data_IF_703836864809
#
_entry.id   IF_703836864809
#
_cell.length_a   1.000
_cell.length_b   1.000
_cell.length_c   1.000
_cell.angle_alpha   90.00
_cell.angle_beta   90.00
_cell.angle_gamma   90.00
#
_symmetry.space_group_name_H-M   'P 1'
#
loop_
_entity.id
_entity.type
_entity.pdbx_description
1 polymer ?
#
# COMPACT_ATOMS: atom_id res chain seq x y z
N UNK A 1 -2.27 23.27 -31.14
CA UNK A 1 -1.23 23.00 -30.84
C UNK A 1 -1.12 21.82 -29.66
N UNK A 2 0.37 21.04 -30.14
CA UNK A 2 0.24 19.57 -28.69
C UNK A 2 0.37 20.34 -27.52
N UNK A 3 0.83 19.62 -26.35
CA UNK A 3 1.55 19.30 -25.26
C UNK A 3 2.09 18.89 -25.36
N UNK A 4 3.60 19.16 -24.93
CA UNK A 4 4.97 18.65 -24.53
C UNK A 4 5.04 18.40 -23.31
N UNK A 5 5.04 17.18 -22.69
CA UNK A 5 5.40 16.64 -21.07
C UNK A 5 6.54 18.05 -20.53
N UNK A 6 6.77 18.29 -19.34
CA UNK A 6 7.88 18.66 -18.99
C UNK A 6 9.17 18.12 -19.13
N UNK A 7 9.20 16.71 -19.04
CA UNK A 7 10.17 15.70 -18.91
C UNK A 7 11.35 15.48 -20.63
N UNK A 8 9.88 15.91 -21.31
CA UNK A 8 10.86 15.34 -22.79
C UNK A 8 12.01 16.36 -23.31
N UNK A 9 12.76 15.65 -23.85
CA UNK A 9 13.98 16.09 -24.26
C UNK A 9 14.18 16.70 -25.80
N UNK A 10 13.33 15.98 -26.46
CA UNK A 10 12.83 15.77 -28.02
C UNK A 10 11.55 15.43 -28.49
N UNK A 11 11.29 15.87 -29.58
CA UNK A 11 10.01 16.27 -29.95
C UNK A 11 9.99 15.25 -31.73
N UNK A 12 9.53 13.90 -32.15
CA UNK A 12 10.24 13.20 -33.20
C UNK A 12 8.39 13.57 -34.29
N UNK A 13 8.87 13.79 -35.49
CA UNK A 13 7.79 14.20 -36.29
C UNK A 13 7.87 12.68 -37.33
N UNK A 14 6.45 12.11 -37.23
CA UNK A 14 6.30 11.08 -38.19
C UNK A 14 5.56 10.93 -39.05
N UNK A 15 5.95 10.50 -40.70
CA UNK A 15 4.75 10.74 -41.42
C UNK A 15 4.60 9.19 -42.07
N UNK A 16 2.88 9.02 -42.00
CA UNK A 16 2.47 7.80 -42.90
C UNK A 16 2.99 7.83 -44.23
N UNK A 17 3.70 6.70 -44.61
CA UNK A 17 3.57 6.70 -46.43
C UNK A 17 2.62 5.69 -46.69
N UNK A 18 1.46 6.15 -47.03
CA UNK A 18 0.57 5.32 -47.58
C UNK A 18 0.76 4.95 -49.16
N UNK A 19 1.21 3.35 -49.34
CA UNK A 19 1.09 3.05 -50.91
C UNK A 19 0.13 3.87 -52.12
N UNK A 20 0.30 4.37 -52.67
CA UNK A 20 -0.29 5.46 -53.59
C UNK A 20 -0.64 3.72 -54.50
N UNK A 21 -1.54 2.87 -54.20
CA UNK A 21 -1.96 1.99 -55.19
C UNK A 21 -3.53 2.16 -54.54
N UNK A 22 -3.87 2.51 -56.35
CA UNK A 22 -5.50 2.81 -56.32
C UNK A 22 -5.76 1.72 -56.97
N UNK A 23 -6.98 1.07 -55.41
CA UNK A 23 -7.66 0.57 -55.05
C UNK A 23 -8.40 0.04 -54.12
N UNK A 24 -7.80 -0.07 -53.13
CA UNK A 24 -8.03 -0.15 -51.91
C UNK A 24 -9.18 0.38 -50.92
N UNK A 25 -9.89 0.08 -50.33
CA UNK A 25 -10.71 0.83 -49.73
C UNK A 25 -10.62 1.85 -48.29
N UNK A 26 -10.36 3.16 -48.46
CA UNK A 26 -9.98 4.03 -47.37
C UNK A 26 -9.73 3.21 -45.81
N UNK A 27 -10.55 2.37 -45.51
CA UNK A 27 -10.62 1.69 -43.90
C UNK A 27 -9.72 0.97 -43.48
N UNK A 28 -8.45 0.40 -44.49
CA UNK A 28 -7.74 -0.80 -44.10
C UNK A 28 -6.71 -0.21 -44.37
N UNK A 29 -6.37 0.49 -44.78
CA UNK A 29 -5.21 1.13 -45.09
C UNK A 29 -4.14 2.12 -44.05
N UNK A 30 -4.80 2.05 -42.84
CA UNK A 30 -4.29 3.17 -41.76
C UNK A 30 -3.22 1.66 -40.62
N UNK A 31 -3.83 0.54 -40.75
CA UNK A 31 -3.53 -0.53 -40.15
C UNK A 31 -2.02 -0.82 -40.57
N UNK A 32 -1.67 -0.74 -41.62
CA UNK A 32 -0.33 -1.33 -42.49
C UNK A 32 0.52 -0.15 -42.74
N UNK A 33 0.04 1.17 -42.53
CA UNK A 33 1.12 2.43 -42.61
C UNK A 33 2.27 2.07 -41.79
N UNK A 34 3.43 2.53 -42.58
CA UNK A 34 4.54 2.69 -42.25
C UNK A 34 4.91 3.94 -41.72
N UNK A 35 5.12 4.31 -40.22
CA UNK A 35 5.26 6.17 -40.08
C UNK A 35 7.27 6.15 -40.21
N UNK A 36 7.60 7.08 -41.13
CA UNK A 36 8.87 7.30 -41.00
C UNK A 36 9.15 8.54 -40.59
N UNK A 37 10.40 8.73 -39.63
CA UNK A 37 10.76 9.96 -38.91
C UNK A 37 11.35 10.94 -40.75
N UNK A 38 10.44 12.30 -40.03
CA UNK A 38 10.50 13.32 -40.93
C UNK A 38 11.46 14.39 -40.03
N UNK A 39 11.30 14.42 -39.01
CA UNK A 39 12.49 15.65 -38.25
C UNK A 39 12.21 15.38 -37.24
N UNK A 40 13.25 15.59 -35.97
CA UNK A 40 13.55 15.67 -35.00
C UNK A 40 13.90 16.50 -34.34
N UNK A 41 13.35 17.52 -33.34
CA UNK A 41 13.34 18.97 -32.65
C UNK A 41 13.56 18.53 -31.17
N UNK A 42 14.28 19.88 -30.65
CA UNK A 42 13.97 20.02 -29.39
C UNK A 42 12.65 20.19 -28.25
N UNK A 43 12.63 19.72 -27.30
CA UNK A 43 11.53 19.67 -26.73
C UNK A 43 10.26 21.16 -26.77
N UNK A 44 11.29 21.98 -26.88
CA UNK A 44 11.01 23.59 -26.67
C UNK A 44 10.72 23.73 -28.08
N UNK A 45 10.49 23.20 -29.34
CA UNK A 45 10.33 23.81 -30.50
C UNK A 45 8.81 24.07 -30.54
N UNK A 46 7.98 25.28 -30.89
CA UNK A 46 6.46 25.32 -31.58
C UNK A 46 6.41 25.09 -32.38
N UNK A 47 6.99 24.79 -33.46
CA UNK A 47 6.01 24.68 -34.70
C UNK A 47 7.55 23.65 -35.52
N UNK A 48 7.10 22.29 -35.86
CA UNK A 48 7.36 21.48 -36.45
C UNK A 48 6.64 21.59 -38.28
N UNK A 49 7.56 22.01 -39.10
CA UNK A 49 7.17 21.27 -40.31
C UNK A 49 7.67 20.51 -41.25
N UNK A 50 6.58 19.53 -41.85
CA UNK A 50 6.73 18.22 -42.89
C UNK A 50 7.56 19.26 -43.80
N UNK A 51 9.10 18.48 -44.55
CA UNK A 51 9.35 19.55 -45.98
C UNK A 51 10.71 18.76 -46.78
N UNK A 52 10.14 17.57 -46.26
CA UNK A 52 11.30 16.63 -45.94
C UNK A 52 11.17 15.60 -47.24
N UNK A 53 11.66 15.32 -48.57
CA UNK A 53 11.40 14.63 -49.70
C UNK A 53 11.61 13.37 -49.22
N UNK A 54 12.60 12.70 -48.48
CA UNK A 54 12.89 11.49 -48.23
C UNK A 54 12.77 11.16 -46.23
N UNK A 55 12.00 10.72 -46.06
CA UNK A 55 11.92 10.21 -44.85
C UNK A 55 12.92 9.38 -44.61
N UNK A 56 13.35 9.30 -43.13
CA UNK A 56 14.45 8.76 -42.27
C UNK A 56 13.73 7.26 -41.86
N UNK A 57 14.25 6.57 -40.67
CA UNK A 57 13.94 5.43 -40.04
C UNK A 57 12.70 5.21 -39.93
N UNK A 58 12.42 4.42 -40.36
CA UNK A 58 10.72 3.67 -40.00
C UNK A 58 10.80 4.17 -38.49
N UNK A 59 9.49 4.08 -37.89
CA UNK A 59 9.51 4.74 -36.47
C UNK A 59 8.97 2.77 -35.93
N UNK A 60 9.63 2.59 -34.57
CA UNK A 60 9.70 1.22 -33.99
C UNK A 60 8.44 0.87 -33.81
N UNK A 61 7.22 1.02 -34.40
CA UNK A 61 6.28 0.75 -34.21
C UNK A 61 5.20 -1.00 -34.53
N UNK A 62 6.66 -1.39 -35.47
CA UNK A 62 6.15 -2.45 -36.38
C UNK A 62 6.10 -3.78 -35.16
N UNK A 63 5.25 -4.37 -35.04
CA UNK A 63 4.88 -5.10 -33.84
C UNK A 63 4.01 -4.56 -32.76
N UNK A 64 3.55 -3.26 -32.60
CA UNK A 64 3.06 -2.62 -31.54
C UNK A 64 2.07 -2.77 -31.20
N UNK A 65 0.63 -3.17 -30.66
CA UNK A 65 -0.22 -2.66 -30.08
C UNK A 65 -0.40 -1.81 -29.32
N UNK A 66 -1.61 -0.88 -29.76
CA UNK A 66 -1.68 0.32 -28.94
C UNK A 66 -2.22 0.36 -27.40
N UNK A 67 -2.06 0.96 -26.93
CA UNK A 67 -2.96 0.57 -24.95
C UNK A 67 -4.27 0.40 -25.56
N UNK A 68 -4.96 -0.48 -24.50
CA UNK A 68 -6.54 -0.59 -24.75
C UNK A 68 -7.09 0.79 -24.29
N UNK A 69 -8.16 0.99 -24.72
CA UNK A 69 -9.16 2.01 -24.51
C UNK A 69 -9.55 1.87 -23.28
N UNK A 70 -9.38 0.78 -22.42
CA UNK A 70 -9.91 0.74 -21.03
C UNK A 70 -8.94 0.14 -20.40
N UNK A 71 -7.40 0.97 -20.39
CA UNK A 71 -6.24 0.63 -19.49
C UNK A 71 -7.16 1.57 -18.36
N UNK A 72 -6.96 0.77 -17.15
CA UNK A 72 -6.52 1.20 -15.91
C UNK A 72 -5.40 0.76 -14.86
N UNK A 73 -5.59 1.22 -14.06
CA UNK A 73 -4.69 1.07 -13.11
C UNK A 73 -3.29 1.20 -13.33
N UNK A 74 -2.96 2.50 -14.23
CA UNK A 74 -1.36 2.38 -15.06
C UNK A 74 -0.60 2.86 -14.07
N UNK A 75 0.74 2.01 -13.97
CA UNK A 75 1.65 2.23 -13.06
C UNK A 75 2.66 1.96 -13.73
N UNK A 76 3.80 2.70 -13.31
CA UNK A 76 5.37 2.73 -13.86
C UNK A 76 5.64 1.39 -13.30
N UNK A 77 6.36 0.93 -14.23
CA UNK A 77 7.69 -0.48 -13.59
C UNK A 77 8.96 -0.16 -14.47
N UNK A 78 9.56 -1.22 -13.64
CA UNK A 78 10.58 -1.42 -14.13
C UNK A 78 11.29 -0.76 -15.42
N UNK A 79 12.62 -0.34 -15.89
CA UNK A 79 12.81 -0.11 -17.13
C UNK A 79 12.19 0.78 -18.13
N UNK A 80 11.31 1.85 -17.45
CA UNK A 80 10.32 2.70 -18.40
C UNK A 80 9.27 1.71 -18.62
N UNK A 81 8.74 0.66 -18.35
CA UNK A 81 7.63 0.50 -18.53
C UNK A 81 6.51 1.16 -17.97
N UNK A 82 5.70 0.41 -18.37
CA UNK A 82 3.87 0.74 -18.16
C UNK A 82 3.35 -0.60 -18.02
N UNK A 83 2.53 -0.55 -16.92
CA UNK A 83 1.62 -2.07 -16.30
C UNK A 83 0.85 -0.95 -16.48
N UNK A 84 -0.84 -1.89 -16.58
CA UNK A 84 -2.06 -1.60 -16.35
C UNK A 84 -2.82 -3.15 -16.15
N UNK A 85 -4.21 -2.97 -16.13
CA UNK A 85 -5.34 -3.87 -16.15
C UNK A 85 -6.23 -3.42 -17.38
N UNK A 86 -6.49 -4.54 -18.34
CA UNK A 86 -7.50 -4.24 -18.65
C UNK A 86 -8.77 -5.28 -19.26
N UNK A 87 -9.95 -5.34 -19.06
CA UNK A 87 -10.57 -6.18 -18.73
C UNK A 87 -10.10 -7.11 -17.30
N UNK A 88 -9.98 -8.76 -17.63
CA UNK A 88 -9.39 -9.53 -16.93
C UNK A 88 -8.22 -9.62 -17.39
N UNK A 89 -7.60 -8.72 -18.10
CA UNK A 89 -5.83 -9.17 -18.25
C UNK A 89 -4.90 -7.63 -17.33
N UNK A 90 -4.01 -8.30 -17.23
CA UNK A 90 -2.90 -7.59 -16.86
C UNK A 90 -2.27 -7.35 -18.43
N UNK A 91 -1.63 -6.10 -18.79
CA UNK A 91 -1.04 -5.76 -19.89
C UNK A 91 0.18 -4.63 -19.42
N UNK A 92 1.35 -4.33 -20.33
CA UNK A 92 2.47 -4.16 -19.95
C UNK A 92 2.87 -3.64 -21.03
N UNK A 93 3.69 -2.22 -21.36
CA UNK A 93 4.25 -1.87 -22.59
C UNK A 93 5.62 -2.57 -22.64
N UNK A 94 5.94 -1.83 -23.97
CA UNK A 94 7.30 -2.12 -24.63
C UNK A 94 8.44 -1.79 -23.45
N UNK A 95 9.43 -2.25 -23.78
CA UNK A 95 10.84 -1.18 -22.36
C UNK A 95 11.03 -0.03 -23.49
N UNK A 96 10.92 0.95 -22.63
CA UNK A 96 11.12 2.59 -23.58
C UNK A 96 9.65 2.95 -23.83
N UNK A 97 9.15 2.49 -24.56
CA UNK A 97 7.62 2.56 -25.44
C UNK A 97 6.34 2.22 -24.83
N UNK A 98 6.00 3.35 -23.69
CA UNK A 98 4.57 3.26 -23.10
C UNK A 98 3.70 3.12 -23.72
N UNK A 99 3.82 4.10 -25.13
CA UNK A 99 2.83 3.97 -26.05
C UNK A 99 2.57 2.77 -26.93
N UNK A 100 3.29 1.49 -26.60
CA UNK A 100 3.29 0.26 -27.29
C UNK A 100 2.83 -0.62 -26.39
N UNK A 101 1.63 -1.72 -26.58
CA UNK A 101 1.34 -2.85 -25.72
C UNK A 101 1.59 -4.04 -26.31
N UNK A 102 2.56 -4.67 -26.85
CA UNK A 102 2.25 -6.09 -27.42
C UNK A 102 1.57 -7.08 -26.62
N UNK A 103 0.44 -7.96 -27.63
CA UNK A 103 0.20 -9.13 -27.14
C UNK A 103 0.65 -9.75 -26.37
N UNK A 104 2.09 -10.04 -27.05
CA UNK A 104 3.14 -10.94 -26.26
C UNK A 104 2.87 -10.68 -24.57
N UNK A 105 2.99 -9.68 -23.79
CA UNK A 105 2.95 -9.21 -22.78
C UNK A 105 1.68 -8.74 -22.09
N UNK A 106 1.07 -9.47 -22.74
CA UNK A 106 -0.98 -9.61 -22.22
C UNK A 106 -0.81 -10.87 -20.83
N UNK A 107 -1.25 -10.93 -20.10
CA UNK A 107 -1.46 -12.27 -19.07
C UNK A 107 -3.07 -12.40 -18.71
N UNK A 108 -3.74 -12.94 -19.20
CA UNK A 108 -5.18 -13.19 -19.02
C UNK A 108 -5.23 -13.63 -17.06
N UNK A 109 -5.74 -13.34 -16.17
CA UNK A 109 -6.35 -13.15 -15.08
C UNK A 109 -7.59 -14.32 -14.45
N UNK A 110 -7.17 -15.37 -13.88
CA UNK A 110 -8.29 -16.24 -13.87
C UNK A 110 -9.95 -15.93 -12.81
N UNK A 111 -8.97 -15.23 -12.01
CA UNK A 111 -10.18 -14.26 -11.18
C UNK A 111 -9.93 -12.74 -11.97
N UNK A 112 -11.11 -11.62 -11.63
CA UNK A 112 -11.30 -10.13 -11.75
C UNK A 112 -10.59 -9.22 -10.74
N UNK A 113 -9.60 -9.01 -11.63
CA UNK A 113 -8.69 -7.94 -11.25
C UNK A 113 -9.30 -6.42 -10.79
N UNK A 114 -8.74 -6.50 -9.19
CA UNK A 114 -8.94 -5.30 -8.64
C UNK A 114 -8.21 -3.77 -8.24
N UNK A 115 -6.75 -4.67 -8.02
CA UNK A 115 -6.06 -3.45 -7.99
C UNK A 115 -4.53 -4.18 -8.59
N UNK A 116 -3.56 -3.07 -8.76
CA UNK A 116 -2.15 -3.92 -9.64
C UNK A 116 -1.35 -2.45 -8.45
N UNK A 117 -0.69 -3.15 -7.68
CA UNK A 117 0.83 -3.41 -7.29
C UNK A 117 1.70 -3.56 -7.86
N UNK A 118 3.04 -2.56 -8.47
CA UNK A 118 4.51 -3.01 -9.06
C UNK A 118 5.31 -2.40 -7.89
N UNK A 119 6.65 -3.05 -8.40
CA UNK A 119 7.67 -3.03 -7.42
C UNK A 119 8.85 -3.56 -8.31
N UNK A 120 9.92 -3.80 -8.45
CA UNK A 120 11.34 -3.79 -8.82
C UNK A 120 11.05 -4.80 -10.03
N UNK A 121 11.16 -5.72 -10.23
CA UNK A 121 11.16 -6.97 -10.39
C UNK A 121 9.53 -7.52 -10.40
N UNK A 122 8.92 -7.23 -9.84
CA UNK A 122 7.48 -8.36 -9.44
C UNK A 122 6.52 -7.17 -9.62
N UNK A 123 4.93 -7.62 -10.16
CA UNK A 123 3.91 -6.89 -9.90
C UNK A 123 2.59 -7.95 -8.93
N UNK A 124 2.09 -7.10 -8.42
CA UNK A 124 0.90 -8.16 -7.49
C UNK A 124 -0.21 -7.41 -8.49
N UNK A 125 -1.58 -8.80 -9.12
CA UNK A 125 -2.68 -8.40 -9.27
C UNK A 125 -3.47 -8.99 -8.35
N UNK A 126 -3.87 -8.08 -7.46
CA UNK A 126 -4.64 -8.64 -6.93
C UNK A 126 -6.55 -8.39 -7.20
N UNK A 127 -7.04 -9.33 -7.12
CA UNK A 127 -7.88 -10.25 -7.59
C UNK A 127 -9.35 -10.32 -6.42
N UNK A 128 -10.63 -10.25 -7.22
CA UNK A 128 -11.60 -10.53 -6.31
C UNK A 128 -11.32 -12.45 -5.54
N UNK A 129 -10.63 -12.90 -6.23
CA UNK A 129 -10.38 -14.78 -6.07
C UNK A 129 -8.53 -14.97 -5.64
N UNK A 130 -8.29 -15.36 -6.46
CA UNK A 130 -6.93 -15.49 -5.96
C UNK A 130 -5.76 -14.42 -6.75
N UNK A 131 -5.17 -13.93 -6.03
CA UNK A 131 -4.27 -12.89 -6.27
C UNK A 131 -2.88 -13.66 -7.18
N UNK A 132 -2.55 -12.82 -7.84
CA UNK A 132 -1.65 -13.52 -8.46
C UNK A 132 -0.05 -12.47 -8.78
N UNK A 133 1.10 -12.86 -8.65
CA UNK A 133 2.08 -12.58 -8.49
C UNK A 133 3.20 -12.80 -10.38
N UNK A 134 3.20 -11.24 -10.56
CA UNK A 134 3.92 -10.93 -12.25
C UNK A 134 5.44 -11.02 -11.62
N UNK A 135 6.74 -12.34 -12.40
CA UNK A 135 8.13 -11.59 -11.97
C UNK A 135 8.45 -11.34 -13.63
N UNK A 136 9.27 -10.35 -13.83
CA UNK A 136 9.82 -10.32 -14.96
C UNK A 136 10.85 -10.63 -15.23
N UNK A 137 11.66 -11.71 -15.71
CA UNK A 137 12.98 -12.17 -16.06
C UNK A 137 13.74 -11.43 -17.63
N UNK A 138 15.11 -11.25 -17.20
CA UNK A 138 15.57 -10.49 -17.88
C UNK A 138 15.02 -9.06 -18.88
N UNK A 139 15.42 -9.07 -19.92
CA UNK A 139 15.27 -7.71 -20.46
C UNK A 139 13.58 -8.44 -21.72
N UNK A 140 12.79 -9.29 -21.10
CA UNK A 140 11.81 -9.80 -21.97
C UNK A 140 11.67 -10.06 -23.28
N UNK A 141 12.77 -10.65 -23.82
CA UNK A 141 13.25 -11.31 -24.80
C UNK A 141 12.53 -11.97 -25.78
N UNK A 142 13.25 -13.13 -26.67
CA UNK A 142 12.44 -13.67 -27.16
C UNK A 142 11.95 -15.12 -26.30
N UNK A 143 10.33 -15.34 -26.13
CA UNK A 143 9.99 -16.70 -24.74
C UNK A 143 9.03 -15.54 -23.72
N UNK A 144 8.48 -16.73 -22.91
CA UNK A 144 7.80 -16.00 -21.45
C UNK A 144 8.55 -15.17 -21.07
N UNK A 145 8.52 -13.70 -21.32
CA UNK A 145 8.78 -12.85 -20.68
C UNK A 145 8.28 -12.70 -19.10
N UNK A 146 7.47 -13.42 -18.71
CA UNK A 146 6.32 -13.21 -17.44
C UNK A 146 5.85 -14.54 -16.99
N UNK A 147 6.75 -14.62 -15.64
CA UNK A 147 6.57 -16.00 -14.92
C UNK A 147 5.14 -15.73 -13.80
N UNK A 148 4.50 -16.21 -13.93
CA UNK A 148 2.99 -16.12 -13.42
C UNK A 148 3.19 -17.01 -11.98
N UNK A 149 2.90 -16.68 -10.88
CA UNK A 149 2.92 -16.88 -9.55
C UNK A 149 1.26 -16.62 -9.13
N UNK A 150 0.44 -17.85 -8.75
CA UNK A 150 -0.47 -17.87 -8.26
C UNK A 150 -0.25 -18.06 -6.57
N UNK A 151 -0.89 -17.15 -5.72
CA UNK A 151 -1.24 -17.06 -4.53
C UNK A 151 -1.63 -18.82 -3.79
N UNK A 152 -0.80 -19.07 -2.89
CA UNK A 152 -1.19 -20.54 -2.66
C UNK A 152 -2.97 -20.78 -2.16
N UNK A 153 -3.26 -19.53 -1.44
CA UNK A 153 -4.61 -19.28 -0.89
C UNK A 153 -5.17 -17.95 -1.29
N UNK A 154 -6.57 -18.60 -1.62
CA UNK A 154 -8.05 -17.26 -2.01
C UNK A 154 -8.25 -16.41 -1.36
N UNK A 155 -7.30 -15.59 -1.23
CA UNK A 155 -7.61 -14.53 -0.24
C UNK A 155 -8.01 -12.98 -1.31
N UNK A 156 -9.64 -12.94 -1.24
CA UNK A 156 -9.80 -11.84 -2.25
C UNK A 156 -9.37 -10.15 -1.71
N UNK A 157 -9.18 -9.36 -2.54
CA UNK A 157 -8.87 -7.48 -2.47
C UNK A 157 -10.35 -7.54 -2.98
N UNK A 158 -10.92 -6.98 -1.48
CA UNK A 158 -12.32 -6.52 -1.26
C UNK A 158 -12.22 -4.67 -1.81
N UNK A 159 -11.33 -4.11 -1.70
CA UNK A 159 -11.12 -3.03 -1.74
C UNK A 159 -9.91 -2.20 -2.45
N UNK A 160 -10.02 -2.35 -4.02
CA UNK A 160 -9.13 -1.16 -4.64
C UNK A 160 -7.84 -0.37 -3.78
N UNK A 161 -8.64 0.59 -2.96
CA UNK A 161 -7.88 1.27 -2.34
C UNK A 161 -7.39 1.13 -1.22
N UNK A 162 -7.54 0.08 -0.45
CA UNK A 162 -6.64 -0.47 -0.08
C UNK A 162 -5.29 -0.91 -0.23
N UNK A 163 -4.85 -1.38 -1.04
CA UNK A 163 -3.91 -1.90 -1.61
C UNK A 163 -2.35 -0.93 -1.54
N UNK A 164 -1.64 -1.58 -0.95
CA UNK A 164 -0.22 -0.42 -0.71
C UNK A 164 0.85 -1.35 -0.40
N UNK A 165 2.20 -0.83 -0.96
CA UNK A 165 3.51 -1.96 -1.31
C UNK A 165 4.16 -0.95 0.09
N UNK A 166 5.08 -2.57 0.71
CA UNK A 166 5.82 -2.25 1.48
C UNK A 166 7.16 -3.30 1.23
N UNK A 167 8.52 -2.53 0.86
CA UNK A 167 9.47 -3.40 0.71
C UNK A 167 9.07 -4.74 -0.16
N UNK A 168 8.08 -4.66 -1.08
CA UNK A 168 8.25 -5.91 -1.83
C UNK A 168 7.11 -6.50 -1.71
N UNK A 169 6.27 -6.36 -0.22
CA UNK A 169 5.47 -7.12 0.11
C UNK A 169 3.69 -6.08 -0.04
N UNK A 170 2.80 -6.90 -1.46
CA UNK A 170 1.95 -5.75 -0.99
C UNK A 170 0.41 -6.46 0.21
N UNK A 171 0.26 -5.20 0.50
CA UNK A 171 -0.27 -5.41 1.29
C UNK A 171 -1.80 -4.77 1.18
N UNK A 172 -3.30 -5.68 1.61
CA UNK A 172 -4.68 -4.97 1.12
C UNK A 172 -5.61 -5.87 2.39
N UNK A 173 -6.85 -5.12 1.65
CA UNK A 173 -7.99 -5.90 3.03
C UNK A 173 -8.50 -6.68 1.86
N UNK A 174 -8.97 -7.96 2.57
CA UNK A 174 -9.32 -8.71 2.55
C UNK A 174 -10.48 -9.08 3.34
N UNK A 175 -12.07 -10.05 2.84
CA UNK A 175 -12.85 -10.50 4.03
C UNK A 175 -12.27 -10.89 5.22
N UNK A 176 -11.30 -11.65 5.10
CA UNK A 176 -10.91 -12.18 6.47
C UNK A 176 -9.52 -11.54 7.49
N UNK A 177 -9.50 -10.37 6.87
CA UNK A 177 -8.29 -9.22 7.10
C UNK A 177 -7.15 -8.62 6.50
N UNK A 178 -6.37 -7.93 7.09
CA UNK A 178 -5.53 -7.26 6.28
C UNK A 178 -4.47 -8.85 5.43
N UNK A 179 -4.16 -8.56 3.99
CA UNK A 179 -3.20 -9.78 3.81
C UNK A 179 -2.27 -9.55 3.66
N UNK A 180 -1.04 -9.99 3.91
CA UNK A 180 0.30 -9.37 3.34
C UNK A 180 0.70 -10.36 2.01
N UNK A 181 0.88 -10.24 1.09
CA UNK A 181 2.02 -10.89 0.20
C UNK A 181 2.81 -10.45 -0.34
N UNK A 182 3.37 -12.08 -0.42
CA UNK A 182 4.73 -11.65 -1.04
C UNK A 182 5.51 -13.15 -2.19
N UNK A 183 5.47 -12.79 -3.25
CA UNK A 183 5.42 -13.83 -4.32
C UNK A 183 4.17 -14.27 -4.39
N UNK A 184 4.16 -15.78 -4.48
CA UNK A 184 2.92 -16.91 -3.99
C UNK A 184 2.80 -16.88 -2.75
N UNK A 185 3.54 -16.86 -1.56
CA UNK A 185 2.95 -16.52 -0.32
C UNK A 185 1.96 -15.53 -0.08
N UNK A 186 0.73 -15.63 0.62
CA UNK A 186 -0.28 -14.95 1.34
C UNK A 186 -0.51 -15.37 2.67
N UNK A 187 -1.07 -14.10 3.24
CA UNK A 187 -1.27 -14.45 4.75
C UNK A 187 -2.07 -13.58 5.32
N UNK A 188 -3.00 -13.74 6.07
CA UNK A 188 -3.46 -12.71 6.78
C UNK A 188 -2.82 -12.15 8.42
N UNK A 189 -2.34 -10.77 8.26
CA UNK A 189 -1.30 -10.38 9.27
C UNK A 189 -2.21 -10.23 10.56
N UNK A 190 -3.41 -9.80 10.31
CA UNK A 190 -4.49 -9.26 11.85
C UNK A 190 -5.14 -10.31 12.33
N UNK A 191 -4.91 -11.46 12.03
CA UNK A 191 -5.63 -12.97 12.58
C UNK A 191 -5.90 -12.64 14.15
N UNK A 192 -4.74 -12.27 14.88
CA UNK A 192 -4.55 -12.50 16.11
C UNK A 192 -5.01 -10.74 16.52
N UNK A 193 -5.18 -9.70 15.94
CA UNK A 193 -5.76 -8.50 16.65
C UNK A 193 -7.44 -8.64 16.22
N UNK A 194 -7.87 -9.07 15.58
CA UNK A 194 -9.41 -8.95 14.85
C UNK A 194 -10.27 -10.72 15.12
N UNK A 195 -11.02 -10.99 15.60
CA UNK A 195 -12.05 -11.58 15.03
C UNK A 195 -12.76 -11.55 13.83
N UNK A 196 -13.14 -12.51 12.85
CA UNK A 196 -14.08 -12.43 11.91
C UNK A 196 -14.98 -11.28 11.86
N UNK A 197 -15.72 -11.15 12.97
CA UNK A 197 -17.20 -10.42 12.94
C UNK A 197 -16.29 -8.82 13.41
N UNK A 198 -15.36 -9.00 14.56
CA UNK A 198 -14.70 -7.77 14.69
C UNK A 198 -14.23 -6.92 13.24
N UNK A 199 -13.35 -7.78 12.59
CA UNK A 199 -12.89 -7.10 11.13
C UNK A 199 -14.00 -6.84 10.48
N UNK A 200 -15.29 -7.69 10.33
CA UNK A 200 -15.90 -6.95 9.13
C UNK A 200 -17.17 -5.89 10.06
N UNK A 201 -16.90 -5.52 10.98
CA UNK A 201 -17.51 -4.40 11.41
C UNK A 201 -16.78 -3.31 11.19
N UNK A 202 -15.36 -3.27 10.79
CA UNK A 202 -14.53 -2.00 10.56
C UNK A 202 -15.43 -1.73 9.04
N UNK A 203 -16.04 -2.66 8.22
CA UNK A 203 -15.93 -2.16 6.79
C UNK A 203 -15.05 -2.39 5.70
N UNK A 204 -13.97 -3.19 5.88
CA UNK A 204 -13.35 -3.26 5.34
C UNK A 204 -13.29 -2.96 3.65
N UNK A 205 -14.50 -3.61 2.91
CA UNK A 205 -14.53 -3.07 1.69
C UNK A 205 -14.40 -1.87 1.26
N UNK A 206 -15.05 -0.92 2.14
CA UNK A 206 -14.36 0.56 2.16
C UNK A 206 -12.84 1.28 2.75
N UNK A 207 -12.15 0.25 3.02
CA UNK A 207 -10.59 0.59 3.28
C UNK A 207 -10.36 1.20 2.31
N UNK A 208 -8.84 2.13 2.59
CA UNK A 208 -8.15 3.00 1.84
C UNK A 208 -6.86 2.93 2.81
N UNK A 209 -5.64 2.28 1.99
CA UNK A 209 -4.56 1.73 2.27
C UNK A 209 -3.59 2.67 1.81
N UNK A 210 -2.76 3.45 3.07
CA UNK A 210 -1.09 3.71 2.71
C UNK A 210 -0.02 3.21 3.86
N UNK A 211 0.68 2.92 3.03
CA UNK A 211 2.28 2.56 4.08
C UNK A 211 3.28 4.20 4.19
N UNK A 212 4.10 4.14 4.90
CA UNK A 212 4.45 5.14 5.62
C UNK A 212 5.48 4.61 6.23
N UNK A 213 6.97 4.87 6.58
CA UNK A 213 7.86 4.83 7.32
C UNK A 213 7.64 3.46 8.13
N UNK A 214 7.50 2.03 7.58
CA UNK A 214 7.14 0.54 8.09
C UNK A 214 5.86 0.44 8.57
N UNK A 215 4.53 1.69 8.37
CA UNK A 215 3.63 1.70 8.75
C UNK A 215 2.56 1.59 8.29
N UNK A 216 1.68 0.36 7.97
CA UNK A 216 0.27 0.05 7.38
C UNK A 216 -0.68 1.27 8.30
N UNK A 217 -1.49 2.52 7.39
CA UNK A 217 -2.76 2.95 7.94
C UNK A 217 -3.98 2.60 7.08
N UNK A 218 -4.72 2.34 7.33
CA UNK A 218 -5.77 1.84 7.20
C UNK A 218 -7.11 2.46 7.29
N UNK A 219 -7.76 3.40 6.75
CA UNK A 219 -9.15 4.34 6.70
C UNK A 219 -9.92 3.69 6.20
N UNK A 220 -11.36 3.19 7.40
CA UNK A 220 -12.42 2.99 6.84
C UNK A 220 -13.50 3.74 7.00
N UNK A 221 -14.90 4.01 6.68
CA UNK A 221 -15.81 4.82 6.78
C UNK A 221 -16.23 4.42 8.55
N UNK A 222 -15.60 3.79 9.27
CA UNK A 222 -16.35 3.84 10.41
C UNK A 222 -14.96 3.73 11.42
N UNK A 223 -13.49 3.24 10.71
CA UNK A 223 -12.30 3.00 11.45
C UNK A 223 -11.23 3.95 10.90
N UNK A 224 -9.85 4.27 11.66
CA UNK A 224 -8.94 4.64 11.54
C UNK A 224 -7.74 3.57 12.04
N UNK A 225 -7.13 2.53 11.53
CA UNK A 225 -6.47 2.06 12.29
C UNK A 225 -5.05 2.34 11.22
N UNK A 226 -3.68 2.23 12.29
CA UNK A 226 -2.69 2.03 12.43
C UNK A 226 -1.87 0.53 12.48
N UNK A 227 -0.99 -0.08 11.48
CA UNK A 227 -0.42 -0.72 12.21
C UNK A 227 0.73 -1.37 11.75
N UNK A 228 1.45 -1.31 12.52
CA UNK A 228 3.20 -1.35 12.68
C UNK A 228 3.43 -3.12 12.29
N UNK A 229 4.42 -2.41 10.76
CA UNK A 229 4.87 -3.89 10.35
C UNK A 229 6.01 -4.72 10.40
N UNK A 230 6.08 -5.23 10.98
CA UNK A 230 7.22 -6.34 11.37
C UNK A 230 7.83 -6.08 10.35
N UNK A 231 9.76 -6.34 10.75
CA UNK A 231 10.75 -6.16 9.84
C UNK A 231 10.53 -7.59 8.96
N UNK A 232 9.85 -8.67 9.59
CA UNK A 232 9.63 -9.91 8.45
C UNK A 232 7.56 -9.98 9.32
N UNK A 233 6.89 -9.60 8.03
CA UNK A 233 5.71 -9.48 7.82
C UNK A 233 5.25 -11.13 8.10
N UNK A 234 6.38 -11.81 7.47
CA UNK A 234 6.10 -13.71 7.20
C UNK A 234 6.57 -14.33 8.58
N UNK A 235 6.96 -13.68 9.60
CA UNK A 235 7.35 -14.21 10.52
C UNK A 235 6.28 -14.79 11.66
N UNK A 236 6.53 -15.90 12.24
CA UNK A 236 5.57 -16.46 13.54
C UNK A 236 4.97 -15.79 14.19
N UNK A 237 6.24 -14.67 14.67
CA UNK A 237 6.30 -14.07 15.64
C UNK A 237 4.84 -13.17 15.68
N UNK A 238 4.15 -12.69 16.24
CA UNK A 238 3.50 -11.12 16.09
C UNK A 238 4.49 -10.23 17.12
N UNK A 239 4.81 -9.32 15.88
CA UNK A 239 5.95 -8.49 16.40
C UNK A 239 4.84 -6.64 16.10
N UNK A 240 4.18 -7.20 15.32
CA UNK A 240 3.41 -5.63 15.25
C UNK A 240 2.66 -5.38 16.10
N UNK A 241 2.14 -3.94 16.49
CA UNK A 241 1.20 -3.41 16.94
C UNK A 241 0.28 -2.42 16.50
N UNK A 242 -1.41 -2.72 16.95
CA UNK A 242 -2.28 -1.88 16.54
C UNK A 242 -2.91 -0.93 16.87
N UNK A 243 -3.37 0.20 16.17
CA UNK A 243 -3.42 1.81 17.08
C UNK A 243 -4.71 1.51 16.11
N UNK A 244 -6.13 2.18 17.22
CA UNK A 244 -6.99 2.29 16.06
C UNK A 244 -6.82 4.51 16.44
N UNK A 245 -7.03 4.49 15.65
CA UNK A 245 -7.35 6.46 15.62
C UNK A 245 -8.10 7.01 15.60
N UNK A 246 -8.88 8.09 16.17
CA UNK A 246 -10.41 8.78 16.48
C UNK A 246 -10.57 9.55 14.83
N UNK A 247 -9.34 10.46 13.95
CA UNK A 247 -9.53 10.76 12.59
C UNK A 247 -10.12 9.98 11.96
N UNK A 248 -10.85 10.49 10.75
CA UNK A 248 -11.64 10.12 9.55
C UNK A 248 -10.94 10.23 8.66
N UNK A 249 -9.89 9.54 7.86
CA UNK A 249 -9.46 10.38 6.45
C UNK A 249 -10.94 9.78 5.37
N UNK A 250 -10.60 10.25 4.20
CA UNK A 250 -11.65 10.44 3.32
C UNK A 250 -10.45 9.88 1.99
N UNK A 251 -8.90 9.75 1.77
CA UNK A 251 -8.33 9.70 1.30
C UNK A 251 -6.88 9.64 1.69
N UNK A 252 -5.77 8.63 1.72
CA UNK A 252 -4.78 8.28 2.34
C UNK A 252 -3.78 8.12 1.07
N UNK A 253 -2.86 9.42 0.93
CA UNK A 253 -1.65 9.08 0.00
C UNK A 253 0.01 8.67 0.55
N UNK A 254 1.04 8.13 -0.12
CA UNK A 254 2.15 8.26 0.60
C UNK A 254 3.11 8.93 -0.49
N UNK A 255 3.75 10.26 -0.14
CA UNK A 255 4.42 11.34 -1.04
C UNK A 255 5.45 10.29 -1.39
N UNK A 256 6.59 10.61 -2.67
CA UNK A 256 7.72 10.23 -3.10
C UNK A 256 8.78 10.10 -2.21
N UNK A 257 8.70 10.85 -1.23
CA UNK A 257 9.37 10.85 0.15
C UNK A 257 9.42 10.46 1.05
N UNK A 258 8.16 9.60 0.96
CA UNK A 258 7.36 8.64 2.14
C UNK A 258 6.58 9.17 2.93
N UNK A 259 6.46 10.68 3.39
CA UNK A 259 5.41 11.33 3.89
C UNK A 259 4.01 10.84 3.74
N UNK A 260 3.57 10.41 4.96
CA UNK A 260 2.08 10.47 4.59
C UNK A 260 0.81 11.28 4.58
N UNK A 261 0.20 11.63 3.92
CA UNK A 261 -0.84 12.98 3.48
C UNK A 261 -2.43 12.04 3.74
N UNK A 262 -2.87 12.74 4.85
CA UNK A 262 -4.42 12.80 4.95
C UNK A 262 -5.20 13.54 4.60
N UNK A 263 -6.29 13.44 3.78
CA UNK A 263 -7.57 13.83 3.31
C UNK A 263 -8.12 13.57 4.11
N UNK A 264 -8.92 15.10 5.21
CA UNK A 264 -10.09 15.33 5.87
C UNK A 264 -11.08 16.30 5.58
N UNK A 265 -12.28 16.50 6.04
CA UNK A 265 -13.41 17.18 5.60
C UNK A 265 -12.99 18.34 5.43
N UNK A 266 -12.16 19.21 6.39
CA UNK A 266 -11.99 20.36 6.03
C UNK A 266 -10.35 20.73 5.68
N UNK A 267 -9.39 19.78 4.88
CA UNK A 267 -8.09 20.10 4.07
C UNK A 267 -7.42 18.48 4.21
N UNK A 268 -6.05 18.83 3.72
CA UNK A 268 -5.23 17.71 3.40
C UNK A 268 -4.12 18.40 4.81
N UNK A 269 -3.59 17.00 5.54
CA UNK A 269 -2.77 17.05 6.44
C UNK A 269 -1.47 16.12 5.99
N UNK A 270 -0.59 16.80 6.46
CA UNK A 270 0.42 15.79 6.59
C UNK A 270 0.58 15.11 7.89
N UNK A 271 0.83 13.40 8.05
CA UNK A 271 1.02 12.99 9.07
C UNK A 271 2.37 13.89 9.98
N UNK A 272 2.11 13.78 11.67
CA UNK A 272 2.79 13.66 12.01
C UNK A 272 4.26 15.10 11.77
N UNK A 273 3.80 15.86 11.13
CA UNK A 273 4.09 16.80 10.71
C UNK A 273 4.11 18.46 11.75
N UNK A 274 2.88 17.98 12.86
CA UNK A 274 3.31 18.87 13.72
C UNK A 274 4.09 19.08 15.12
N UNK A 275 4.25 20.35 16.02
CA UNK A 275 4.84 19.64 17.16
C UNK A 275 3.56 19.42 18.20
N UNK A 276 2.57 19.58 17.83
CA UNK A 276 1.27 18.60 19.24
C UNK A 276 1.33 17.47 18.87
N UNK A 277 1.04 16.64 20.08
CA UNK A 277 1.10 14.77 19.89
C UNK A 277 -1.02 14.69 20.30
N UNK A 278 -1.50 14.03 19.17
CA UNK A 278 -2.20 13.53 19.92
C UNK A 278 -3.24 13.08 20.96
N UNK A 279 -4.06 13.35 21.66
CA UNK A 279 -4.21 12.36 22.82
C UNK A 279 -4.48 11.11 22.88
N UNK A 280 -3.83 10.14 23.23
CA UNK A 280 -3.82 8.65 22.71
C UNK A 280 -5.02 7.83 24.34
N UNK A 281 -5.15 6.48 24.07
CA UNK A 281 -5.75 5.90 25.31
C UNK A 281 -5.12 4.33 24.64
N UNK A 282 -4.30 3.66 25.48
CA UNK A 282 -4.19 2.65 25.24
C UNK A 282 -4.39 1.63 26.16
N UNK A 283 -5.04 0.47 25.89
CA UNK A 283 -5.55 -0.46 27.20
C UNK A 283 -4.71 -1.57 26.60
N UNK A 284 -3.58 -2.18 28.04
CA UNK A 284 -3.32 -3.51 27.70
C UNK A 284 -4.32 -4.74 27.96
N UNK A 285 -3.75 -5.89 27.31
CA UNK A 285 -4.41 -7.43 27.56
C UNK A 285 -4.43 -7.47 28.67
N UNK A 286 -5.46 -7.98 29.05
CA UNK A 286 -5.61 -8.69 30.23
C UNK A 286 -4.68 -9.72 30.78
N UNK A 287 -3.88 -9.21 31.85
CA UNK A 287 -2.66 -10.61 32.16
C UNK A 287 -3.47 -11.11 33.46
N UNK A 288 -3.33 -12.85 32.74
CA UNK A 288 -4.22 -13.77 33.95
C UNK A 288 -2.35 -14.50 34.52
N UNK A 289 -2.32 -14.99 35.69
CA UNK A 289 -1.57 -15.61 36.70
C UNK A 289 -2.09 -17.01 36.76
N UNK A 290 -1.23 -17.47 36.92
CA UNK A 290 -1.56 -18.79 37.41
C UNK A 290 -2.56 -19.00 38.92
N UNK A 291 -2.51 -17.95 39.50
CA UNK A 291 -2.95 -17.39 40.86
C UNK A 291 -3.14 -16.57 41.54
N UNK A 292 -3.93 -16.46 42.60
CA UNK A 292 -4.38 -15.03 43.08
C UNK A 292 -3.21 -14.22 43.59
N UNK A 293 -2.37 -13.38 42.60
CA UNK A 293 -1.80 -12.09 42.76
C UNK A 293 -1.65 -11.31 43.61
N UNK A 294 -1.07 -10.46 44.44
CA UNK A 294 -0.96 -9.16 44.46
C UNK A 294 -0.19 -8.34 44.12
N UNK A 295 -0.52 -7.36 43.39
CA UNK A 295 0.65 -5.87 42.70
C UNK A 295 0.52 -5.05 43.70
N UNK A 296 1.89 -4.95 44.18
CA UNK A 296 1.87 -3.80 45.14
C UNK A 296 2.42 -2.29 44.76
N UNK A 297 3.36 -2.16 43.55
CA UNK A 297 3.62 -1.39 43.02
C UNK A 297 3.71 -1.28 41.30
N UNK A 298 4.24 -0.23 40.68
CA UNK A 298 4.20 0.17 39.16
C UNK A 298 5.16 1.05 39.04
N UNK A 299 5.95 1.16 37.81
CA UNK A 299 6.17 2.37 37.25
C UNK A 299 6.06 2.33 35.88
N UNK A 300 5.95 3.66 35.74
CA UNK A 300 6.34 3.80 33.85
C UNK A 300 7.33 4.84 33.32
N UNK A 301 7.84 4.64 32.36
CA UNK A 301 9.09 5.83 31.63
C UNK A 301 8.04 6.40 30.67
N UNK A 302 7.73 8.16 30.97
CA UNK A 302 6.87 8.89 29.76
C UNK A 302 7.56 10.23 30.07
N UNK A 303 7.42 10.87 28.62
CA UNK A 303 8.08 12.29 28.43
C UNK A 303 6.62 13.39 29.14
N UNK A 304 6.14 13.06 28.96
CA UNK A 304 4.88 14.06 30.47
C UNK A 304 3.78 12.98 31.34
N UNK A 305 3.18 13.80 32.24
CA UNK A 305 2.07 13.53 32.80
C UNK A 305 1.30 12.73 32.18
N UNK A 306 0.89 11.40 32.04
CA UNK A 306 -0.16 10.76 31.39
C UNK A 306 -1.18 9.98 32.84
N UNK A 307 -2.30 9.68 32.53
CA UNK A 307 -3.60 8.68 33.27
C UNK A 307 -3.24 7.88 32.90
N UNK A 308 -2.78 7.23 34.51
CA UNK A 308 -2.80 6.18 34.36
C UNK A 308 -4.44 5.12 35.61
N UNK A 309 -4.81 4.28 34.88
CA UNK A 309 -6.11 3.47 35.54
C UNK A 309 -5.65 1.65 35.32
N UNK A 310 -5.86 1.69 36.70
CA UNK A 310 -5.52 -0.43 36.85
C UNK A 310 -6.86 -0.62 37.45
N UNK A 311 -7.10 -1.91 36.65
CA UNK A 311 -7.80 -2.80 36.55
C UNK A 311 -7.58 -4.30 37.28
N UNK A 312 -8.88 -4.63 37.91
CA UNK A 312 -8.67 -6.05 38.25
C UNK A 312 -10.37 -6.90 37.82
N UNK A 313 -9.63 -7.80 36.84
CA UNK A 313 -10.83 -8.38 36.79
C UNK A 313 -11.68 -7.12 35.46
N UNK A 314 -13.22 -6.72 36.34
CA UNK A 314 -13.91 -5.78 35.31
C UNK A 314 -14.01 -4.59 36.32
N UNK A 315 -13.40 -4.37 38.16
CA UNK A 315 -13.12 -3.55 38.63
C UNK A 315 -11.92 -2.79 38.69
N UNK A 316 -12.35 -1.42 38.49
CA UNK A 316 -11.22 -0.01 38.68
C UNK A 316 -10.64 -0.30 39.77
N UNK A 317 -9.30 -0.53 40.49
CA UNK A 317 -9.11 -0.25 41.51
C UNK A 317 -7.95 1.22 41.80
N UNK A 318 -7.82 1.74 40.74
CA UNK A 318 -6.72 2.90 40.32
C UNK A 318 -7.11 3.84 39.31
N UNK A 319 -7.12 5.21 39.38
CA UNK A 319 -6.30 6.25 38.27
C UNK A 319 -6.32 7.38 39.25
N UNK A 320 -4.91 7.56 38.56
CA UNK A 320 -3.96 8.74 38.97
C UNK A 320 -3.17 9.31 37.72
N UNK A 321 -2.84 10.48 38.01
CA UNK A 321 -2.05 11.04 36.74
C UNK A 321 -0.74 10.47 37.57
N UNK A 322 0.36 10.25 36.46
CA UNK A 322 1.89 10.40 37.08
C UNK A 322 2.42 10.14 35.95
N UNK A 323 3.94 10.72 36.30
CA UNK A 323 4.80 11.07 35.81
C UNK A 323 5.93 9.62 35.97
N UNK A 324 7.45 10.69 35.57
CA UNK A 324 8.42 9.40 35.45
C UNK A 324 9.20 8.84 37.28
N UNK A 325 7.96 8.03 37.89
CA UNK A 325 8.25 7.67 39.17
C UNK A 325 7.93 6.33 39.08
N UNK A 326 8.13 5.85 40.47
CA UNK A 326 7.24 4.75 41.22
C UNK A 326 6.22 4.60 41.70
N UNK A 327 4.82 4.35 41.90
CA UNK A 327 3.47 4.31 42.16
C UNK A 327 3.53 3.05 42.90
N UNK A 328 2.70 3.55 44.11
CA UNK A 328 2.05 2.27 44.80
C UNK A 328 0.57 1.33 44.42
N UNK A 329 0.25 0.75 44.42
CA UNK A 329 -1.18 0.34 44.29
C UNK A 329 -1.97 0.46 45.10
N UNK A 330 -3.09 0.82 45.69
CA UNK A 330 -3.90 0.45 47.01
C UNK A 330 -3.80 -0.98 47.60
N UNK A 331 -3.57 -1.20 48.86
CA UNK A 331 -3.88 -2.13 49.33
C UNK A 331 -5.40 -3.08 49.72
N UNK A 332 -5.25 -3.96 49.44
CA UNK A 332 -6.54 -4.85 49.81
C UNK A 332 -6.94 -5.60 48.45
N UNK A 333 -6.27 -5.38 47.33
CA UNK A 333 -6.47 -5.86 46.32
C UNK A 333 -5.57 -6.73 45.99
N UNK A 334 -6.22 -8.04 45.63
CA UNK A 334 -5.43 -9.89 45.10
C UNK A 334 -6.09 -10.31 43.91
N UNK A 335 -6.02 -11.16 43.04
CA UNK A 335 -6.36 -11.66 42.08
C UNK A 335 -5.75 -12.12 40.84
N UNK A 336 -6.69 -12.79 39.39
CA UNK A 336 -5.48 -13.59 38.80
C UNK A 336 -5.42 -12.60 37.56
N UNK A 337 -6.48 -11.45 37.03
CA UNK A 337 -6.30 -10.90 36.09
C UNK A 337 -6.66 -9.60 36.18
N UNK A 338 -5.21 -9.04 36.00
CA UNK A 338 -4.79 -7.70 35.83
C UNK A 338 -4.56 -7.05 34.48
N UNK A 339 -5.09 -5.63 34.34
CA UNK A 339 -4.94 -4.60 33.02
C UNK A 339 -4.98 -3.23 33.82
N UNK A 340 -4.00 -2.60 32.77
CA UNK A 340 -3.88 -1.45 32.68
C UNK A 340 -4.34 -0.57 31.70
N UNK A 341 -4.64 0.73 31.77
CA UNK A 341 -5.13 1.35 31.10
C UNK A 341 -4.31 3.06 30.89
N UNK A 342 -3.49 3.53 30.02
CA UNK A 342 -2.75 4.42 30.02
C UNK A 342 -3.57 5.67 28.86
N UNK A 343 -3.47 7.01 29.33
CA UNK A 343 -3.98 8.05 28.56
C UNK A 343 -3.33 9.13 28.74
N UNK A 344 -2.91 9.85 27.68
CA UNK A 344 -2.73 10.99 27.54
C UNK A 344 -1.91 11.77 25.88
N UNK A 345 -1.05 12.69 26.50
CA UNK A 345 -0.35 13.32 25.36
C UNK A 345 1.13 13.03 25.00
N UNK A 346 1.90 12.32 26.43
CA UNK A 346 3.07 12.23 26.45
C UNK A 346 3.12 10.58 26.38
N UNK A 347 5.01 10.50 25.53
CA UNK A 347 5.31 9.07 24.66
C UNK A 347 5.64 8.52 26.22
N UNK A 348 5.40 7.05 26.31
CA UNK A 348 5.06 6.35 27.11
C UNK A 348 5.75 4.93 26.64
N UNK A 349 7.53 4.54 27.21
CA UNK A 349 8.54 3.43 26.31
C UNK A 349 8.07 2.65 27.22
N UNK A 350 7.90 2.28 28.34
CA UNK A 350 7.95 1.35 29.43
C UNK A 350 6.68 1.71 30.72
N UNK A 351 6.36 0.32 30.78
CA UNK A 351 5.14 0.20 32.06
C UNK A 351 5.55 -0.95 32.63
N UNK A 352 6.06 -1.18 34.01
CA UNK A 352 5.84 -2.12 34.76
C UNK A 352 5.09 -2.30 36.18
N UNK A 353 4.92 -3.24 36.42
CA UNK A 353 3.97 -4.10 37.57
C UNK A 353 4.74 -5.17 38.61
N UNK A 354 4.64 -4.45 39.65
CA UNK A 354 5.47 -5.62 40.32
C UNK A 354 4.26 -5.74 41.70
N UNK A 355 4.86 -6.98 42.21
CA UNK A 355 4.58 -7.43 43.58
C UNK A 355 5.42 -6.53 45.21
N UNK A 356 6.30 -5.95 44.56
CA UNK A 356 7.18 -5.17 45.24
C UNK A 356 7.92 -3.75 45.02
N UNK A 357 7.85 -2.81 45.54
CA UNK A 357 8.31 -1.70 44.92
C UNK A 357 10.10 -1.58 44.64
N UNK A 358 10.55 -2.76 45.58
CA UNK A 358 12.05 -2.86 45.43
C UNK A 358 12.45 -3.90 44.00
N UNK A 359 11.18 -4.72 42.94
CA UNK A 359 11.57 -5.21 41.89
C UNK A 359 11.59 -4.18 40.88
N UNK A 360 11.14 -2.93 41.16
CA UNK A 360 10.73 -1.70 39.96
C UNK A 360 12.46 -0.85 40.31
N UNK A 361 13.13 -0.82 40.86
CA UNK A 361 14.33 -0.37 41.35
C UNK A 361 15.97 -0.95 40.25
N UNK A 362 15.25 -2.08 40.12
CA UNK A 362 16.50 -2.76 39.11
C UNK A 362 16.32 -2.31 37.95
#
# INVERSE_FOLDING_TARGET
>A
GFAVPDNATAIRLYRAQTPLDFGVEQNDAAADAVYLLVDERPADTAIISDRVKVAGQACDTENYDAPPADLREVRAWRDGRLAGLSGDHFRMSALGAPHACPLKFTVACNDHPVALLTDEDIAYVLTDGRPVALVIHGDCGDGHPIEIREAAQALPCISRQSAAMHGGVALYASHAGLVAMQGNNAQIITRDYYTADQWQALRPHTMRGAVSDGVYYGATDTAFIRFDLPDDVFADAQTGAMTTLSLRPQALATSADGRLYLALTDGTYAWNAGDTTLPYRWRGKVQSTSGTVRMSAWRLRTTANVEVTHWLGTREIQRVQAGNHACRLPVGYAGEEWQVEIRGTGEVSEYMMATGIRELLR
#
